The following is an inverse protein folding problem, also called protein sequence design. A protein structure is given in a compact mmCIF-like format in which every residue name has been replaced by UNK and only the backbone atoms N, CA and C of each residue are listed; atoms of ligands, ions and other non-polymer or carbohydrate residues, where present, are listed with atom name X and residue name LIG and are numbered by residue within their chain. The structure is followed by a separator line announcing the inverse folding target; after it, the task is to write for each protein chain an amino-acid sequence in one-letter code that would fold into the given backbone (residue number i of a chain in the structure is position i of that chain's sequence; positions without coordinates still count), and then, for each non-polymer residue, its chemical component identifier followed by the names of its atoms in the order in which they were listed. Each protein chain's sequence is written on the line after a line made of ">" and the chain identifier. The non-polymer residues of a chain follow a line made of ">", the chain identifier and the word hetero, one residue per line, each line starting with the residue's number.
data_IF_752735323004
#
_entry.id   IF_752735323004
#
_cell.length_a   1.000
_cell.length_b   1.000
_cell.length_c   1.000
_cell.angle_alpha   90.00
_cell.angle_beta   90.00
_cell.angle_gamma   90.00
#
_symmetry.space_group_name_H-M   'P 1'
#
loop_
_entity.id
_entity.type
_entity.pdbx_description
1 polymer ?
#
# COMPACT_ATOMS: atom_id res chain seq x y z
N UNK A 1 69.51 -8.52 -30.16
CA UNK A 1 68.90 -7.72 -29.32
C UNK A 1 68.32 -8.35 -27.98
N UNK A 2 69.06 -8.77 -27.20
CA UNK A 2 68.91 -9.22 -26.10
C UNK A 2 67.75 -8.38 -24.94
N UNK A 3 66.59 -9.62 -25.14
CA UNK A 3 65.38 -8.77 -24.18
C UNK A 3 65.31 -9.27 -22.68
N UNK A 4 66.24 -8.67 -21.88
CA UNK A 4 66.75 -8.78 -20.80
C UNK A 4 64.69 -8.32 -20.20
N UNK A 5 64.28 -10.04 -19.16
CA UNK A 5 63.23 -9.70 -18.58
C UNK A 5 63.33 -9.79 -16.98
N UNK A 6 62.57 -8.43 -16.89
CA UNK A 6 63.02 -7.99 -15.77
C UNK A 6 62.47 -8.84 -14.83
N UNK A 7 63.23 -9.37 -13.76
CA UNK A 7 62.57 -10.36 -12.87
C UNK A 7 61.31 -9.42 -11.53
N UNK A 8 60.45 -10.33 -11.64
CA UNK A 8 58.94 -9.62 -10.79
C UNK A 8 59.81 -9.77 -9.43
N UNK A 9 59.68 -8.49 -8.85
CA UNK A 9 60.30 -8.36 -7.27
C UNK A 9 59.29 -9.15 -6.53
N UNK A 10 59.69 -9.25 -4.64
CA UNK A 10 58.68 -9.82 -4.06
C UNK A 10 57.68 -8.87 -3.58
N UNK A 11 58.64 -7.61 -3.96
CA UNK A 11 57.74 -6.02 -3.16
C UNK A 11 56.67 -5.83 -4.22
N UNK A 12 56.60 -6.37 -5.58
CA UNK A 12 56.18 -6.01 -6.95
C UNK A 12 54.75 -6.62 -6.13
N UNK A 13 54.88 -8.01 -6.16
CA UNK A 13 53.97 -9.16 -5.35
C UNK A 13 52.87 -8.52 -4.33
N UNK A 14 53.53 -8.28 -3.71
CA UNK A 14 53.19 -8.13 -2.23
C UNK A 14 52.34 -6.68 -2.57
N UNK A 15 52.66 -5.68 -3.30
CA UNK A 15 52.09 -4.31 -3.46
C UNK A 15 50.89 -4.61 -4.69
N UNK A 16 50.56 -5.86 -5.56
CA UNK A 16 49.55 -5.88 -6.35
C UNK A 16 48.67 -6.96 -5.49
N UNK A 17 48.96 -7.94 -4.98
CA UNK A 17 48.14 -8.43 -3.30
C UNK A 17 47.58 -7.21 -2.86
N UNK A 18 48.07 -6.19 -2.07
CA UNK A 18 47.96 -5.51 -1.18
C UNK A 18 46.67 -4.21 -2.27
N UNK A 19 46.55 -4.19 -3.43
CA UNK A 19 45.87 -3.35 -3.80
C UNK A 19 44.65 -4.14 -4.54
N UNK A 20 44.99 -5.50 -5.19
CA UNK A 20 43.99 -6.50 -4.99
C UNK A 20 43.06 -6.65 -4.03
N UNK A 21 43.29 -6.87 -2.39
CA UNK A 21 42.85 -6.78 -1.41
C UNK A 21 41.87 -5.94 -0.89
N UNK A 22 42.23 -4.30 -1.96
CA UNK A 22 41.43 -3.28 -1.64
C UNK A 22 40.13 -3.04 -2.36
N UNK A 23 40.58 -3.39 -3.78
CA UNK A 23 39.95 -3.30 -4.82
C UNK A 23 38.72 -4.46 -4.10
N UNK A 24 39.07 -5.74 -4.11
CA UNK A 24 37.65 -6.31 -3.38
C UNK A 24 37.20 -5.99 -2.59
N UNK A 25 37.57 -5.69 -1.54
CA UNK A 25 37.20 -4.94 0.13
C UNK A 25 36.35 -3.91 -0.60
N UNK A 26 36.17 -3.01 -1.45
CA UNK A 26 36.13 -2.26 -1.64
C UNK A 26 34.57 -2.96 -2.97
N UNK A 27 35.01 -3.81 -3.60
CA UNK A 27 33.55 -4.44 -4.27
C UNK A 27 32.70 -5.05 -3.47
N UNK A 28 33.22 -5.51 -2.32
CA UNK A 28 31.67 -6.46 -1.48
C UNK A 28 31.23 -5.43 -0.26
N UNK A 29 32.05 -4.25 -0.25
CA UNK A 29 31.16 -3.31 0.68
C UNK A 29 30.16 -2.38 -0.33
N UNK A 30 30.01 -2.51 -1.44
CA UNK A 30 29.74 -1.58 -2.48
C UNK A 30 28.83 -2.78 -2.42
N UNK A 31 28.76 -3.92 -2.79
CA UNK A 31 27.30 -5.24 -2.54
C UNK A 31 26.55 -5.13 -2.10
N UNK A 32 26.95 -5.11 -0.50
CA UNK A 32 26.32 -4.90 0.66
C UNK A 32 25.57 -3.40 0.92
N UNK A 33 26.04 -2.85 0.29
CA UNK A 33 25.74 -1.29 0.32
C UNK A 33 23.79 -1.21 -0.89
N UNK A 34 24.28 -1.79 -1.71
CA UNK A 34 23.21 -2.00 -2.80
C UNK A 34 22.08 -2.59 -2.75
N UNK A 35 22.31 -4.03 -1.98
CA UNK A 35 21.84 -5.09 -1.47
C UNK A 35 21.00 -4.48 -0.07
N UNK A 36 21.43 -3.58 0.31
CA UNK A 36 20.98 -2.92 1.72
C UNK A 36 19.77 -1.79 1.11
N UNK A 37 20.14 -1.14 0.27
CA UNK A 37 19.27 -0.11 -0.12
C UNK A 37 18.34 -0.43 -1.31
N UNK A 38 18.27 -2.26 -1.79
CA UNK A 38 17.32 -2.51 -2.66
C UNK A 38 15.94 -3.22 -1.51
N UNK A 39 16.63 -3.90 -0.32
CA UNK A 39 15.70 -4.48 0.79
C UNK A 39 14.56 -3.25 0.85
N UNK A 40 15.19 -2.37 1.83
CA UNK A 40 14.18 -0.99 1.94
C UNK A 40 13.55 -0.18 0.58
N UNK A 41 14.26 -0.66 -0.63
CA UNK A 41 12.89 -0.06 -1.69
C UNK A 41 12.08 -1.06 -2.20
N UNK A 42 12.28 -2.17 -2.13
CA UNK A 42 11.32 -3.13 -1.73
C UNK A 42 10.03 -3.34 -0.95
N UNK A 43 10.85 -3.07 0.07
CA UNK A 43 9.74 -3.00 1.71
C UNK A 43 8.66 -1.37 1.39
N UNK A 44 9.73 -0.56 1.26
CA UNK A 44 8.71 0.55 0.64
C UNK A 44 7.84 0.53 -0.27
N UNK A 45 8.25 -0.26 -1.66
CA UNK A 45 7.30 -0.31 -2.62
C UNK A 45 6.31 -0.85 -2.14
N UNK A 46 6.36 -2.21 -1.88
CA UNK A 46 5.18 -3.01 -1.27
C UNK A 46 4.52 -2.61 -0.32
N UNK A 47 4.59 -2.00 0.40
CA UNK A 47 3.84 -1.05 1.62
C UNK A 47 3.01 -0.01 0.66
N UNK A 48 3.50 0.36 -0.23
CA UNK A 48 2.30 1.81 -1.10
C UNK A 48 1.56 0.74 -1.66
N UNK A 49 1.93 -0.25 -2.19
CA UNK A 49 1.09 -1.25 -3.08
C UNK A 49 -0.42 -1.55 -2.17
N UNK A 50 0.17 -1.57 -1.05
CA UNK A 50 -0.68 -2.47 -0.13
C UNK A 50 -1.74 -1.11 -0.25
N UNK A 51 -1.77 -0.43 0.37
CA UNK A 51 -2.66 1.29 0.46
C UNK A 51 -3.16 1.25 -0.62
N UNK A 52 -2.68 1.52 -2.40
CA UNK A 52 -3.26 1.78 -3.24
C UNK A 52 -3.67 0.53 -3.65
N UNK A 53 -4.01 -0.80 -3.44
CA UNK A 53 -5.05 -1.64 -3.95
C UNK A 53 -5.98 -1.40 -2.67
N UNK A 54 -6.17 -1.51 -1.16
CA UNK A 54 -6.94 -1.15 -0.33
C UNK A 54 -7.53 0.04 -1.19
N UNK A 55 -7.28 1.27 -1.45
CA UNK A 55 -7.80 2.37 -1.75
C UNK A 55 -8.74 1.71 -3.48
N UNK A 56 -8.41 1.06 -4.24
CA UNK A 56 -8.76 0.68 -5.32
C UNK A 56 -10.05 -0.30 -5.06
N UNK A 57 -9.64 -1.13 -4.21
CA UNK A 57 -10.68 -2.47 -3.91
C UNK A 57 -11.73 -1.63 -2.81
N UNK A 58 -11.63 -0.22 -1.96
CA UNK A 58 -12.72 0.40 -1.52
C UNK A 58 -13.47 0.96 -2.90
N UNK A 59 -12.79 1.96 -3.53
CA UNK A 59 -13.34 2.34 -4.27
C UNK A 59 -14.35 1.57 -5.68
N UNK A 60 -13.74 0.50 -6.07
CA UNK A 60 -14.60 -0.31 -6.70
C UNK A 60 -16.06 -0.78 -6.34
N UNK A 61 -15.60 -1.36 -4.71
CA UNK A 61 -16.87 -1.74 -3.94
C UNK A 61 -17.80 -0.02 -3.89
N UNK A 62 -17.25 1.60 -3.37
CA UNK A 62 -18.33 2.39 -3.55
C UNK A 62 -19.28 2.54 -5.01
N UNK A 63 -18.59 1.86 -6.15
CA UNK A 63 -18.80 2.70 -7.62
C UNK A 63 -20.05 1.23 -7.79
N UNK A 64 -20.31 0.15 -7.69
CA UNK A 64 -20.50 -1.26 -8.20
C UNK A 64 -21.58 -1.57 -6.74
N UNK A 65 -21.76 -0.97 -5.53
CA UNK A 65 -22.81 -1.52 -4.77
C UNK A 65 -24.38 -0.31 -5.00
N UNK A 66 -25.35 -0.89 -4.81
CA UNK A 66 -26.42 -0.66 -4.56
C UNK A 66 -26.88 -0.01 -3.69
N UNK A 67 -26.40 -0.56 -2.47
CA UNK A 67 -26.47 0.05 -1.05
C UNK A 67 -25.62 0.11 -0.25
N UNK A 68 -25.12 1.28 0.36
CA UNK A 68 -24.04 1.24 1.41
C UNK A 68 -24.40 1.76 2.56
N UNK A 69 -24.04 0.77 3.88
CA UNK A 69 -24.32 1.35 5.28
C UNK A 69 -23.11 1.23 6.34
N UNK A 70 -22.88 2.07 7.09
CA UNK A 70 -21.92 2.26 7.88
C UNK A 70 -22.65 2.59 9.17
N UNK A 71 -22.17 1.05 9.30
CA UNK A 71 -22.34 0.18 11.12
C UNK A 71 -21.38 -0.12 12.22
N UNK A 72 -21.27 0.35 13.51
CA UNK A 72 -19.83 -0.22 14.37
C UNK A 72 -19.00 -0.48 13.82
N UNK A 73 -18.12 0.57 13.02
CA UNK A 73 -17.19 0.38 12.21
C UNK A 73 -16.89 -0.47 11.19
N UNK A 74 -18.22 -1.16 10.87
CA UNK A 74 -17.88 -1.60 9.39
C UNK A 74 -19.00 -0.93 8.24
N UNK A 75 -18.31 -1.11 7.19
CA UNK A 75 -18.81 -0.67 6.12
C UNK A 75 -19.93 -2.04 5.51
N UNK A 76 -20.70 -1.88 5.15
CA UNK A 76 -21.32 -2.93 4.58
C UNK A 76 -22.13 -2.47 2.75
N UNK A 77 -21.09 -3.16 1.97
CA UNK A 77 -21.74 -3.15 0.34
C UNK A 77 -22.70 -3.84 0.10
N UNK A 78 -24.09 -3.68 -0.35
CA UNK A 78 -25.03 -4.70 -1.00
C UNK A 78 -25.03 -4.60 -2.41
N UNK A 79 -24.79 -5.93 -3.26
CA UNK A 79 -24.67 -5.59 -4.71
C UNK A 79 -25.42 -6.86 -5.03
N UNK A 80 -26.45 -6.64 -5.54
CA UNK A 80 -27.26 -8.15 -6.45
C UNK A 80 -27.71 -9.15 -5.42
N UNK A 81 -28.06 -8.92 -4.25
CA UNK A 81 -28.21 -10.52 -2.93
C UNK A 81 -26.91 -10.36 -2.71
N UNK A 82 -25.28 -9.61 -3.19
CA UNK A 82 -23.88 -10.10 -2.28
C UNK A 82 -24.01 -9.04 -1.42
N UNK A 83 -23.16 -9.68 -0.24
CA UNK A 83 -22.81 -8.67 0.75
C UNK A 83 -21.10 -8.85 1.01
N UNK A 84 -20.43 -7.65 0.77
CA UNK A 84 -19.34 -7.41 0.93
C UNK A 84 -19.24 -6.48 2.31
N UNK A 85 -17.93 -6.43 3.58
CA UNK A 85 -17.78 -6.42 4.62
C UNK A 85 -16.27 -5.29 4.39
N UNK A 86 -16.50 -4.37 5.04
CA UNK A 86 -14.94 -3.44 5.46
C UNK A 86 -15.04 -3.16 6.78
N UNK A 87 -14.14 -3.85 7.22
CA UNK A 87 -14.17 -3.57 9.22
C UNK A 87 -13.17 -2.54 9.07
N UNK A 88 -13.26 -1.27 9.76
CA UNK A 88 -12.66 0.25 10.07
C UNK A 88 -12.10 -0.02 11.15
N UNK A 89 -11.24 -0.98 12.24
CA UNK A 89 -10.55 -0.69 13.07
C UNK A 89 -9.76 0.28 13.23
N UNK A 90 -9.04 0.64 14.84
CA UNK A 90 -8.33 1.67 14.78
C UNK A 90 -7.00 1.15 14.62
N UNK A 91 -6.38 0.43 14.36
CA UNK A 91 -4.86 -0.29 14.33
C UNK A 91 -5.47 -1.25 12.48
N UNK A 92 -6.64 -1.53 12.36
CA UNK A 92 -6.44 -2.38 11.27
C UNK A 92 -7.97 -2.23 10.57
N UNK A 93 -7.35 -2.21 8.75
CA UNK A 93 -7.83 -1.99 8.30
C UNK A 93 -8.38 -3.47 7.45
N UNK A 94 -9.43 -4.51 7.39
CA UNK A 94 -10.45 -5.43 7.28
C UNK A 94 -11.14 -5.60 5.86
N UNK A 95 -10.52 -5.96 4.61
CA UNK A 95 -11.49 -6.12 3.22
C UNK A 95 -12.11 -6.97 3.48
N UNK A 96 -13.18 -8.01 3.20
CA UNK A 96 -13.92 -8.96 3.41
C UNK A 96 -14.66 -9.20 1.84
N UNK A 97 -14.31 -9.25 0.81
CA UNK A 97 -14.88 -9.08 -0.57
C UNK A 97 -14.81 -10.55 -1.41
N UNK A 98 -14.90 -11.92 -0.57
CA UNK A 98 -14.68 -13.40 -0.70
C UNK A 98 -12.86 -13.37 -0.65
N UNK A 99 -11.74 -12.43 -0.77
CA UNK A 99 -10.87 -13.19 0.20
C UNK A 99 -10.64 -11.88 1.10
N UNK A 100 -9.70 -12.16 2.23
CA UNK A 100 -9.69 -11.17 3.15
C UNK A 100 -8.27 -10.78 2.93
N UNK A 101 -8.08 -9.83 3.26
CA UNK A 101 -7.02 -9.08 2.72
C UNK A 101 -7.03 -7.50 4.18
N UNK A 102 -6.04 -7.03 4.68
CA UNK A 102 -6.00 -6.87 6.09
C UNK A 102 -4.76 -5.52 5.48
N UNK A 103 -4.80 -4.27 5.85
CA UNK A 103 -4.24 -2.87 6.21
C UNK A 103 -3.54 -2.71 7.59
N UNK A 104 -2.79 -2.75 7.89
CA UNK A 104 -2.16 -2.13 9.27
C UNK A 104 -1.94 -0.90 8.89
N UNK A 105 -2.73 0.12 10.27
CA UNK A 105 -2.59 1.17 9.94
C UNK A 105 -3.05 2.00 11.66
N UNK A 106 -2.89 3.12 11.22
CA UNK A 106 -3.56 4.03 13.23
C UNK A 106 -4.36 4.98 12.57
N UNK A 107 -5.84 4.47 12.68
CA UNK A 107 -7.21 5.41 11.92
C UNK A 107 -7.12 6.68 13.16
N UNK A 108 -7.02 7.59 12.43
CA UNK A 108 -7.14 9.21 12.73
C UNK A 108 -8.49 9.41 13.20
N UNK A 109 -9.77 9.48 11.76
CA UNK A 109 -10.80 10.13 12.02
C UNK A 109 -11.79 9.41 10.98
N UNK A 110 -12.94 9.07 11.03
CA UNK A 110 -14.16 8.62 9.93
C UNK A 110 -15.08 9.49 9.77
N UNK A 111 -15.12 10.60 9.15
CA UNK A 111 -16.60 11.17 8.79
C UNK A 111 -17.67 10.73 7.93
N UNK A 112 -18.77 10.56 8.25
CA UNK A 112 -19.57 9.60 6.76
C UNK A 112 -20.69 11.20 6.91
N UNK A 113 -21.30 10.71 5.53
CA UNK A 113 -22.42 12.03 5.08
C UNK A 113 -23.46 10.73 4.37
N UNK A 114 -24.63 11.17 4.84
CA UNK A 114 -25.77 9.68 4.19
C UNK A 114 -26.51 10.72 3.79
N UNK A 115 -27.59 9.58 3.10
CA UNK A 115 -28.82 10.22 2.47
C UNK A 115 -29.79 11.21 3.04
N UNK A 116 -30.33 11.85 2.94
CA UNK A 116 -31.60 12.64 3.53
C UNK A 116 -32.70 11.53 4.10
N UNK A 117 -33.27 11.26 5.13
CA UNK A 117 -34.04 10.11 5.12
C UNK A 117 -33.92 8.98 5.00
N UNK A 118 -32.82 8.25 5.08
CA UNK A 118 -31.86 7.27 4.64
C UNK A 118 -30.89 7.00 5.43
N UNK A 119 -30.70 5.32 6.04
CA UNK A 119 -29.37 4.70 6.54
C UNK A 119 -28.08 4.25 5.51
N UNK A 120 -28.21 4.59 4.31
CA UNK A 120 -27.97 5.02 3.30
C UNK A 120 -26.59 5.83 3.01
N UNK A 121 -25.39 5.15 2.95
CA UNK A 121 -24.13 6.24 2.70
C UNK A 121 -23.63 6.67 1.53
N UNK A 122 -23.82 7.83 1.89
CA UNK A 122 -23.80 9.12 0.52
C UNK A 122 -22.03 9.28 0.54
N UNK A 123 -21.45 9.65 1.47
CA UNK A 123 -19.88 10.10 1.08
C UNK A 123 -19.12 9.53 2.47
N UNK A 124 -17.83 8.70 2.48
CA UNK A 124 -16.84 8.63 3.47
C UNK A 124 -15.38 9.31 3.38
N UNK A 125 -15.16 10.02 4.28
CA UNK A 125 -14.15 10.03 4.74
C UNK A 125 -13.28 9.42 5.70
N UNK A 126 -12.16 9.27 5.22
CA UNK A 126 -11.19 8.59 6.28
C UNK A 126 -9.63 8.86 6.35
N UNK A 127 -9.77 9.53 7.76
CA UNK A 127 -7.94 9.62 7.70
C UNK A 127 -7.30 8.99 8.58
N UNK A 128 -6.08 8.55 8.34
CA UNK A 128 -5.22 7.68 8.39
C UNK A 128 -3.40 8.04 8.53
N UNK A 129 -2.78 7.34 9.39
CA UNK A 129 -1.40 7.31 9.21
C UNK A 129 -1.15 5.77 8.86
N UNK A 130 -0.20 5.33 7.94
CA UNK A 130 0.18 4.54 7.11
C UNK A 130 1.80 4.72 6.97
N UNK A 131 2.70 4.03 7.84
CA UNK A 131 4.39 4.32 7.74
C UNK A 131 4.59 5.89 7.71
N UNK A 132 4.59 6.32 8.77
CA UNK A 132 4.75 7.64 9.37
C UNK A 132 4.19 8.51 8.24
N UNK A 133 3.52 8.10 7.57
CA UNK A 133 2.61 9.62 7.03
C UNK A 133 1.40 9.39 6.81
N UNK A 134 0.58 10.46 6.58
CA UNK A 134 -0.90 10.37 6.85
C UNK A 134 -1.48 10.87 5.54
N UNK A 135 -2.30 9.71 5.52
CA UNK A 135 -3.30 9.65 4.21
C UNK A 135 -5.04 10.07 4.30
N UNK A 136 -5.32 10.78 3.57
CA UNK A 136 -6.80 10.83 3.37
C UNK A 136 -7.47 10.57 2.22
N UNK A 137 -8.31 9.40 2.40
CA UNK A 137 -9.06 8.92 1.59
C UNK A 137 -10.72 9.06 1.15
N UNK A 138 -11.61 9.75 0.67
CA UNK A 138 -12.37 10.17 0.20
C UNK A 138 -13.17 9.62 -0.82
N UNK A 139 -14.33 8.51 -0.70
CA UNK A 139 -15.30 7.81 -1.71
C UNK A 139 -16.75 8.73 -1.23
N UNK A 140 -17.45 8.82 -2.88
CA UNK A 140 -18.22 9.54 -3.19
C UNK A 140 -19.06 8.84 -3.70
N UNK A 141 -20.29 8.41 -3.42
CA UNK A 141 -21.47 7.51 -4.33
C UNK A 141 -22.51 8.64 -5.10
N UNK A 142 -22.53 8.48 -5.86
CA UNK A 142 -23.43 9.28 -7.10
C UNK A 142 -25.01 8.47 -7.29
N UNK A 143 -25.79 8.43 -6.48
CA UNK A 143 -27.11 7.56 -6.95
C UNK A 143 -27.79 8.65 -7.56
N UNK A 144 -28.03 7.79 -9.04
CA UNK A 144 -28.80 8.50 -9.99
C UNK A 144 -30.00 8.67 -9.92
N UNK A 145 -30.58 10.02 -10.47
CA UNK A 145 -32.02 9.88 -10.63
C UNK A 145 -33.39 8.87 -10.06
N UNK A 146 -32.63 7.57 -11.18
CA UNK A 146 -33.78 6.50 -11.44
C UNK A 146 -33.74 5.60 -9.44
N UNK A 147 -32.62 5.90 -9.08
CA UNK A 147 -32.00 5.18 -8.03
C UNK A 147 -33.15 5.80 -6.25
N UNK A 148 -33.02 7.58 -6.66
CA UNK A 148 -33.33 8.68 -6.17
C UNK A 148 -35.06 7.95 -5.96
N UNK A 149 -35.53 8.06 -7.49
CA UNK A 149 -37.38 7.26 -7.11
C UNK A 149 -37.82 6.77 -6.21
N UNK A 150 -36.91 5.45 -6.80
CA UNK A 150 -37.37 3.99 -5.91
C UNK A 150 -37.36 4.27 -4.88
N UNK A 151 -36.51 5.22 -4.50
CA UNK A 151 -36.30 5.38 -3.05
C UNK A 151 -36.61 5.83 -2.59
N UNK A 152 -37.93 7.06 -2.86
CA UNK A 152 -38.56 8.18 -2.02
C UNK A 152 -40.11 7.57 -2.21
N UNK A 153 -40.72 6.24 -3.03
CA UNK A 153 -42.12 5.73 -2.99
C UNK A 153 -42.04 4.85 -2.48
N UNK A 154 -41.35 4.02 -1.21
CA UNK A 154 -41.34 3.59 -0.14
C UNK A 154 -41.63 3.82 0.97
#
# INVERSE_FOLDING_TARGET
>A
MKNKLKAFTIIDVLGAMLISSIIVGAALYFLIFVQENQNEFEDSSERKYKVELAYETLNRLFLKADDIQYKRSEIVFSEDNRKSFVAIGRDLLIINTGKVDSLNWELIDVETSKIKGKNTLKSIRIEFNFDTKAFEWYFYKNFGKSTLIDIVER
#
